data_IF_775081105118
#
_entry.id   IF_775081105118
#
_cell.length_a   1.000
_cell.length_b   1.000
_cell.length_c   1.000
_cell.angle_alpha   90.00
_cell.angle_beta   90.00
_cell.angle_gamma   90.00
#
_symmetry.space_group_name_H-M   'P 1'
#
loop_
_entity.id
_entity.type
_entity.pdbx_description
1 polymer ?
#
# COMPACT_ATOMS: atom_id res chain seq x y z
N UNK A 1 -13.29 -26.79 1.09
CA UNK A 1 -12.08 -27.38 1.25
C UNK A 1 -11.43 -26.04 1.34
N UNK A 2 -10.02 -26.48 2.23
CA UNK A 2 -8.86 -25.32 2.28
C UNK A 2 -8.40 -25.72 0.89
N UNK A 3 -7.44 -24.69 0.15
CA UNK A 3 -6.42 -24.30 -0.97
C UNK A 3 -5.02 -24.30 -0.09
N UNK A 4 -4.44 -24.76 -1.15
CA UNK A 4 -3.13 -24.41 -0.79
C UNK A 4 -1.74 -24.19 -1.86
N UNK A 5 -3.02 -23.34 -2.83
CA UNK A 5 -2.07 -22.92 -4.20
C UNK A 5 -1.28 -21.61 -4.13
N UNK A 6 -1.69 -20.84 -3.40
CA UNK A 6 -0.68 -19.49 -2.75
C UNK A 6 -1.26 -18.82 -1.72
N UNK A 7 -0.90 -17.74 -1.44
CA UNK A 7 -1.15 -17.12 -0.60
C UNK A 7 -1.74 -15.42 -0.57
N UNK A 8 -2.54 -15.58 -2.22
CA UNK A 8 -3.04 -14.12 -2.33
C UNK A 8 -4.53 -15.00 -3.18
N UNK A 9 -4.95 -16.14 -3.14
CA UNK A 9 -6.21 -16.59 -3.48
C UNK A 9 -7.87 -16.12 -2.65
N UNK A 10 -7.34 -15.25 -1.57
CA UNK A 10 -8.05 -14.69 -0.57
C UNK A 10 -8.15 -13.09 -0.57
N UNK A 11 -9.34 -12.98 -0.13
CA UNK A 11 -9.78 -10.91 -0.23
C UNK A 11 -8.51 -10.93 0.53
N UNK A 12 -8.82 -9.44 1.61
CA UNK A 12 -8.08 -8.76 2.48
C UNK A 12 -8.81 -8.94 3.72
N UNK A 13 -7.93 -9.01 4.45
CA UNK A 13 -7.69 -8.95 6.00
C UNK A 13 -9.34 -8.45 6.51
N UNK A 14 -9.93 -9.02 7.27
CA UNK A 14 -11.50 -7.83 7.71
C UNK A 14 -11.47 -6.52 8.04
N UNK A 15 -10.61 -6.47 8.93
CA UNK A 15 -9.97 -5.15 9.18
C UNK A 15 -9.74 -3.87 7.85
N UNK A 16 -9.00 -4.24 6.97
CA UNK A 16 -8.94 -3.91 5.87
C UNK A 16 -10.55 -3.46 5.40
N UNK A 17 -11.08 -4.19 4.93
CA UNK A 17 -12.62 -4.61 4.39
C UNK A 17 -13.46 -3.37 4.95
N UNK A 18 -13.73 -3.59 6.57
CA UNK A 18 -13.89 -2.55 7.60
C UNK A 18 -13.81 -1.23 7.47
N UNK A 19 -12.78 -0.91 6.73
CA UNK A 19 -11.99 0.40 6.77
C UNK A 19 -12.02 0.76 5.58
N UNK A 20 -12.18 0.46 4.73
CA UNK A 20 -12.67 0.36 3.34
C UNK A 20 -14.07 0.96 3.26
N UNK A 21 -15.01 -0.11 3.80
CA UNK A 21 -16.28 0.10 4.10
C UNK A 21 -16.75 1.63 4.54
N UNK A 22 -15.76 1.66 6.03
CA UNK A 22 -16.43 3.16 6.64
C UNK A 22 -16.04 4.34 5.47
N UNK A 23 -14.86 4.31 4.95
CA UNK A 23 -14.15 5.27 4.78
C UNK A 23 -14.50 5.47 2.89
N UNK A 24 -15.74 4.53 2.72
CA UNK A 24 -15.95 4.48 1.00
C UNK A 24 -17.40 5.70 0.77
N UNK A 25 -17.61 7.07 1.64
CA UNK A 25 -18.46 8.06 1.13
C UNK A 25 -17.51 9.05 1.42
N UNK A 26 -16.27 8.87 2.22
CA UNK A 26 -15.33 9.60 2.47
C UNK A 26 -14.40 10.81 1.09
N UNK A 27 -14.96 11.84 0.59
CA UNK A 27 -13.68 12.43 -0.19
C UNK A 27 -12.19 12.86 -0.12
N UNK A 28 -11.66 11.81 -0.92
CA UNK A 28 -9.81 12.29 -0.62
C UNK A 28 -9.38 12.15 -1.72
N UNK A 29 -8.34 13.45 -1.97
CA UNK A 29 -7.24 13.76 -2.76
C UNK A 29 -7.19 12.33 -3.44
N UNK A 30 -6.85 12.81 -4.78
CA UNK A 30 -6.42 11.62 -5.20
C UNK A 30 -4.40 11.53 -5.18
N UNK A 31 -3.93 10.35 -6.41
CA UNK A 31 -2.35 10.48 -6.37
C UNK A 31 -2.22 10.05 -5.10
N UNK A 32 -2.48 9.45 -4.09
CA UNK A 32 -1.93 9.37 -2.67
C UNK A 32 -1.09 10.64 -1.94
N UNK A 33 -2.33 11.02 -1.87
CA UNK A 33 -1.73 13.10 -1.39
C UNK A 33 -3.35 13.14 -0.25
N UNK A 34 -3.76 11.38 -0.13
CA UNK A 34 -5.05 11.43 0.86
C UNK A 34 -4.22 11.56 2.29
N UNK A 35 -5.54 11.45 3.30
CA UNK A 35 -4.97 11.23 4.68
C UNK A 35 -4.49 9.67 5.43
N UNK A 36 -5.06 8.65 4.56
CA UNK A 36 -4.72 7.41 4.52
C UNK A 36 -3.61 7.01 4.27
N UNK A 37 -3.14 7.52 2.79
CA UNK A 37 -1.78 7.33 2.17
C UNK A 37 -0.76 8.11 3.03
N UNK A 38 -1.08 9.14 3.58
CA UNK A 38 -0.30 10.29 4.67
C UNK A 38 0.06 9.62 6.38
N UNK A 39 -1.18 8.79 7.01
CA UNK A 39 -0.78 7.85 8.15
C UNK A 39 -0.03 6.64 7.51
N UNK A 40 -0.29 6.49 6.40
CA UNK A 40 0.39 4.99 6.35
C UNK A 40 2.05 5.21 5.81
N UNK A 41 2.68 6.14 5.47
CA UNK A 41 3.77 7.03 5.46
C UNK A 41 4.38 6.67 7.01
N UNK A 42 3.70 8.14 8.00
CA UNK A 42 4.24 8.27 9.11
C UNK A 42 4.30 6.94 9.96
N UNK A 43 3.55 5.63 10.22
CA UNK A 43 3.82 4.29 10.24
C UNK A 43 5.05 3.50 9.84
N UNK A 44 5.23 3.58 8.44
CA UNK A 44 5.92 2.71 7.86
C UNK A 44 7.53 3.60 8.45
N UNK A 45 7.36 4.87 8.20
CA UNK A 45 8.74 5.68 8.64
C UNK A 45 9.18 5.25 9.93
N UNK A 46 8.49 5.19 10.87
CA UNK A 46 8.54 5.30 12.91
C UNK A 46 8.85 3.59 12.77
N UNK A 47 8.20 2.42 11.87
CA UNK A 47 8.74 0.90 11.41
C UNK A 47 10.36 1.14 11.33
N UNK A 48 10.36 2.15 10.13
CA UNK A 48 12.18 1.69 9.57
C UNK A 48 12.82 2.47 10.85
N UNK A 49 12.54 3.53 11.69
CA UNK A 49 13.44 4.22 12.38
C UNK A 49 13.97 5.24 11.49
N UNK A 50 13.47 5.72 10.74
CA UNK A 50 14.22 6.94 9.78
C UNK A 50 13.15 7.91 8.78
N UNK A 51 13.39 8.98 8.87
CA UNK A 51 12.51 9.98 8.63
C UNK A 51 12.53 10.69 6.96
N UNK A 52 14.02 9.91 6.73
CA UNK A 52 14.58 10.76 5.34
C UNK A 52 14.62 10.07 4.42
N UNK A 53 13.26 8.91 4.56
CA UNK A 53 12.87 8.06 3.21
C UNK A 53 11.91 8.69 2.37
N UNK A 54 11.86 8.54 1.21
CA UNK A 54 10.42 8.56 0.33
C UNK A 54 10.04 7.74 0.09
N UNK A 55 8.67 6.94 0.23
CA UNK A 55 7.80 5.97 0.54
C UNK A 55 6.83 6.45 -0.59
N UNK A 56 6.57 5.20 -1.87
CA UNK A 56 5.30 5.15 -2.82
C UNK A 56 4.79 4.53 -2.57
N UNK A 57 3.32 4.62 -3.26
CA UNK A 57 2.19 3.64 -2.92
C UNK A 57 1.87 2.75 -4.51
N UNK A 58 2.75 1.08 -5.16
CA UNK A 58 1.90 0.89 -6.08
C UNK A 58 1.55 -0.20 -6.00
N UNK A 59 0.62 -0.44 -6.89
CA UNK A 59 -0.59 -1.56 -7.06
C UNK A 59 -0.09 -2.69 -6.88
N UNK A 60 0.89 -2.84 -7.52
CA UNK A 60 1.67 -4.62 -7.70
C UNK A 60 3.08 -4.44 -7.69
N UNK A 61 3.32 -5.69 -7.03
CA UNK A 61 5.24 -5.55 -7.01
C UNK A 61 5.43 -6.17 -8.23
N UNK A 62 5.08 -6.61 -9.27
CA UNK A 62 5.82 -6.91 -11.05
C UNK A 62 5.78 -5.08 -11.49
N UNK A 63 5.07 -4.57 -11.33
CA UNK A 63 5.34 -2.79 -11.71
C UNK A 63 6.14 -2.18 -10.65
N UNK A 64 6.36 -3.03 -9.42
CA UNK A 64 7.29 -1.87 -7.92
C UNK A 64 8.54 -2.16 -8.96
N UNK A 65 8.68 -3.42 -9.11
CA UNK A 65 10.29 -4.19 -9.93
C UNK A 65 10.39 -3.07 -10.91
N UNK A 66 9.54 -2.87 -11.97
CA UNK A 66 10.10 -2.63 -13.08
C UNK A 66 10.17 -1.22 -12.81
N UNK A 67 9.60 -0.24 -12.28
CA UNK A 67 9.72 1.14 -11.55
C UNK A 67 11.31 0.92 -11.43
N UNK A 68 11.60 0.52 -9.87
CA UNK A 68 13.09 0.14 -9.50
C UNK A 68 13.99 0.08 -9.88
N UNK A 69 13.91 -0.69 -10.83
CA UNK A 69 14.85 -1.50 -12.17
C UNK A 69 15.27 0.12 -12.71
N UNK A 70 14.24 0.28 -13.89
CA UNK A 70 13.91 1.64 -14.13
C UNK A 70 14.52 2.86 -14.24
N UNK A 71 14.23 2.89 -12.81
CA UNK A 71 14.82 4.21 -12.16
C UNK A 71 16.17 4.46 -11.82
N UNK A 72 17.00 3.28 -11.43
CA UNK A 72 18.43 3.48 -11.44
C UNK A 72 19.46 3.02 -12.30
N UNK A 73 19.02 2.19 -13.58
CA UNK A 73 19.81 1.65 -14.22
C UNK A 73 19.87 2.34 -15.58
N UNK A 74 18.74 3.32 -15.80
CA UNK A 74 18.80 3.83 -16.75
C UNK A 74 18.93 5.54 -17.47
#
# INVERSE_FOLDING_TARGET
>A
MISFMNDYSEGAHPRVLELLMKSNLEQNIGYGEDVHSEKAREYIKKKLQREDVDIHFIPAGTQTNLLVISSFLR
#
